data_IF_008379172388
#
_entry.id   IF_008379172388
#
_cell.length_a   1.000
_cell.length_b   1.000
_cell.length_c   1.000
_cell.angle_alpha   90.00
_cell.angle_beta   90.00
_cell.angle_gamma   90.00
#
_symmetry.space_group_name_H-M   'P 1'
#
loop_
_entity.id
_entity.type
_entity.pdbx_description
1 polymer ?
#
# COMPACT_ATOMS: atom_id res chain seq x y z
N UNK A 1 -12.53 3.12 -1.95
CA UNK A 1 -12.67 4.32 -3.11
C UNK A 1 -11.71 4.18 -3.84
N UNK A 2 -11.65 4.38 -5.45
CA UNK A 2 -10.72 4.02 -6.84
C UNK A 2 -10.44 6.03 -6.51
N UNK A 3 -8.99 6.62 -6.38
CA UNK A 3 -8.59 7.67 -6.98
C UNK A 3 -7.97 7.73 -7.81
N UNK A 4 -7.45 9.05 -8.21
CA UNK A 4 -6.49 9.05 -9.44
C UNK A 4 -5.15 10.00 -8.59
N UNK A 5 -3.86 9.62 -8.63
CA UNK A 5 -2.86 9.80 -8.32
C UNK A 5 -2.42 10.60 -9.73
N UNK A 6 -1.79 12.17 -9.53
CA UNK A 6 -1.19 12.86 -11.06
C UNK A 6 0.28 13.02 -10.50
N UNK A 7 1.38 12.52 -11.36
CA UNK A 7 2.27 12.39 -11.17
C UNK A 7 3.18 13.62 -11.61
N UNK A 8 4.21 14.32 -10.77
CA UNK A 8 5.08 15.41 -10.94
C UNK A 8 5.88 14.99 -12.25
N UNK A 9 6.08 13.83 -12.23
CA UNK A 9 7.26 13.58 -13.15
C UNK A 9 6.58 12.40 -14.26
N UNK A 10 6.35 12.14 -15.19
CA UNK A 10 5.28 10.94 -15.54
C UNK A 10 6.43 9.70 -15.97
N UNK A 11 6.11 8.42 -16.13
CA UNK A 11 6.99 7.22 -15.83
C UNK A 11 6.64 6.68 -17.41
N UNK A 12 7.60 5.85 -17.72
CA UNK A 12 7.53 5.23 -18.94
C UNK A 12 7.14 3.79 -18.37
N UNK A 13 5.97 3.28 -18.58
CA UNK A 13 5.41 2.14 -18.56
C UNK A 13 5.22 1.34 -19.95
N UNK A 14 5.57 0.06 -19.72
CA UNK A 14 4.99 -0.50 -21.52
C UNK A 14 5.20 0.36 -22.94
N UNK A 15 6.60 1.14 -22.50
CA UNK A 15 6.80 2.08 -23.52
C UNK A 15 5.64 3.61 -24.18
N UNK A 16 4.91 3.48 -22.64
CA UNK A 16 4.01 4.81 -23.11
C UNK A 16 4.00 5.52 -21.54
N UNK A 17 4.12 7.30 -21.77
CA UNK A 17 4.21 7.52 -20.70
C UNK A 17 3.24 8.26 -19.86
N UNK A 18 3.32 7.43 -18.99
CA UNK A 18 2.10 7.73 -17.59
C UNK A 18 2.35 8.87 -16.50
N UNK A 19 1.19 9.73 -16.51
CA UNK A 19 1.58 10.57 -15.24
C UNK A 19 0.07 10.56 -14.83
N UNK A 20 -0.90 9.59 -15.03
CA UNK A 20 -2.29 9.48 -13.82
C UNK A 20 -2.34 8.11 -14.01
N UNK A 21 -1.79 7.51 -12.42
CA UNK A 21 -2.79 6.29 -11.95
C UNK A 21 -3.66 6.32 -11.11
N UNK A 22 -4.18 5.32 -10.69
CA UNK A 22 -5.91 4.79 -10.15
C UNK A 22 -5.02 4.10 -9.40
N UNK A 23 -5.70 4.44 -8.07
CA UNK A 23 -5.49 3.59 -6.93
C UNK A 23 -6.27 3.44 -6.13
N UNK A 24 -6.54 2.39 -5.45
CA UNK A 24 -7.47 2.09 -4.23
C UNK A 24 -6.66 1.39 -3.10
N UNK A 25 -7.06 1.71 -1.67
CA UNK A 25 -6.59 0.53 -1.01
C UNK A 25 -7.11 -0.27 -0.34
N UNK A 26 -8.60 -0.43 -0.78
CA UNK A 26 -9.35 -1.38 -1.01
C UNK A 26 -9.28 -2.76 -1.54
N UNK A 27 -8.48 -2.30 -2.82
CA UNK A 27 -7.74 -3.57 -3.61
C UNK A 27 -6.51 -3.95 -3.35
N UNK A 28 -5.81 -3.71 -2.28
CA UNK A 28 -4.73 -4.62 -1.57
C UNK A 28 -5.22 -5.99 -1.00
N UNK A 29 -5.18 -7.14 -1.95
CA UNK A 29 -5.85 -8.33 -1.24
C UNK A 29 -4.22 -8.80 -0.34
N UNK A 30 -4.92 -9.77 0.52
CA UNK A 30 -3.26 -10.56 1.14
C UNK A 30 -3.03 -10.88 0.38
N UNK A 31 -2.58 -11.66 -0.91
CA UNK A 31 -1.29 -12.14 -1.65
C UNK A 31 -0.91 -10.62 -2.47
N UNK A 32 -1.37 -9.59 -2.72
CA UNK A 32 -0.79 -8.51 -2.77
C UNK A 32 0.00 -7.80 -1.95
N UNK A 33 -0.43 -7.70 -0.63
CA UNK A 33 -0.13 -7.67 0.29
C UNK A 33 1.34 -8.20 0.24
N UNK A 34 1.35 -9.65 0.45
CA UNK A 34 2.57 -10.23 0.14
C UNK A 34 3.72 -10.10 -0.35
N UNK A 35 3.12 -9.76 -1.75
CA UNK A 35 3.80 -9.25 -3.27
C UNK A 35 4.44 -8.05 -2.79
N UNK A 36 3.96 -7.04 -1.98
CA UNK A 36 4.50 -5.93 -1.39
C UNK A 36 5.84 -6.19 -0.36
N UNK A 37 5.44 -6.78 0.41
CA UNK A 37 6.53 -7.63 1.20
C UNK A 37 7.65 -7.86 0.66
N UNK A 38 7.75 -9.12 -0.24
CA UNK A 38 8.50 -9.35 -0.94
C UNK A 38 9.42 -8.21 -1.68
N UNK A 39 8.77 -7.49 -2.59
CA UNK A 39 9.20 -6.55 -3.53
C UNK A 39 10.27 -5.26 -2.42
N UNK A 40 9.23 -5.24 -1.24
CA UNK A 40 10.28 -4.17 -0.82
C UNK A 40 11.60 -4.93 0.00
N UNK A 41 11.93 -6.22 0.07
CA UNK A 41 12.65 -7.19 0.22
C UNK A 41 13.43 -7.35 -0.43
N UNK A 42 13.72 -7.41 -1.57
CA UNK A 42 14.03 -7.34 -2.96
C UNK A 42 15.38 -5.83 -2.86
N UNK A 43 14.11 -5.11 -3.16
CA UNK A 43 14.78 -3.90 -3.03
C UNK A 43 15.48 -3.45 -2.18
N UNK A 44 15.63 -3.41 -0.97
CA UNK A 44 16.12 -3.37 -0.16
C UNK A 44 18.33 -4.57 -0.10
N UNK A 45 17.65 -5.30 -0.59
CA UNK A 45 18.86 -6.61 -0.58
C UNK A 45 18.61 -7.41 0.60
N UNK A 46 19.00 -8.45 0.57
CA UNK A 46 19.05 -9.16 2.19
C UNK A 46 20.23 -9.16 3.13
N UNK A 47 20.70 -8.40 2.69
CA UNK A 47 21.82 -7.99 3.86
C UNK A 47 20.99 -6.85 4.71
N UNK A 48 20.13 -6.10 4.49
CA UNK A 48 19.35 -5.13 4.78
C UNK A 48 18.68 -4.88 5.60
N UNK A 49 17.80 -6.71 5.75
CA UNK A 49 16.71 -6.92 6.45
C UNK A 49 16.77 -6.27 7.68
N UNK A 50 17.10 -5.42 8.31
CA UNK A 50 16.75 -4.90 9.42
C UNK A 50 15.23 -5.13 9.73
N UNK A 51 14.93 -5.63 10.62
CA UNK A 51 13.12 -5.94 11.25
C UNK A 51 12.78 -4.78 11.88
N UNK A 52 11.94 -3.97 10.90
CA UNK A 52 11.16 -2.80 11.55
C UNK A 52 9.66 -3.65 12.51
N UNK A 53 10.06 -3.31 13.93
CA UNK A 53 9.11 -4.23 14.37
C UNK A 53 7.77 -3.64 14.12
N UNK A 54 7.54 -2.40 14.34
CA UNK A 54 6.10 -1.81 13.71
C UNK A 54 5.96 -1.43 12.25
N UNK A 55 4.34 -2.08 11.97
CA UNK A 55 4.06 -1.16 10.22
C UNK A 55 4.28 -0.02 10.24
N UNK A 56 3.92 1.05 11.11
CA UNK A 56 3.89 2.27 11.30
C UNK A 56 4.88 3.27 10.63
N UNK A 57 6.36 2.53 11.23
CA UNK A 57 7.41 3.07 11.14
C UNK A 57 8.10 2.43 10.04
N UNK A 58 7.38 1.27 9.12
CA UNK A 58 8.43 0.88 8.28
C UNK A 58 7.80 1.79 6.90
N UNK A 59 8.47 2.53 6.86
CA UNK A 59 8.30 3.83 5.51
C UNK A 59 8.36 2.71 4.55
N UNK A 60 9.31 1.96 4.12
CA UNK A 60 9.41 1.46 2.95
C UNK A 60 8.40 0.76 3.10
N UNK A 61 7.60 -0.14 3.46
CA UNK A 61 6.91 -0.96 3.24
C UNK A 61 5.51 0.05 3.07
N UNK A 62 5.31 1.08 3.44
CA UNK A 62 4.59 1.94 3.09
C UNK A 62 4.19 2.50 1.61
N UNK A 63 5.99 2.56 1.43
CA UNK A 63 5.88 2.88 -0.39
C UNK A 63 5.49 1.91 -0.77
N UNK A 64 5.70 0.27 -0.84
CA UNK A 64 5.51 -0.67 -1.69
C UNK A 64 3.84 -1.18 -1.53
N UNK A 65 3.26 -0.68 -0.02
CA UNK A 65 1.42 -0.93 -0.33
C UNK A 65 1.01 0.04 -0.90
N UNK A 66 1.77 1.70 -1.02
CA UNK A 66 1.20 2.64 -2.15
C UNK A 66 1.38 1.78 -3.36
N UNK A 67 2.58 1.30 -4.15
CA UNK A 67 2.73 0.46 -4.85
C UNK A 67 1.22 -0.51 -5.42
N UNK A 68 1.22 -1.26 -4.41
CA UNK A 68 -0.30 -2.32 -4.23
C UNK A 68 -1.51 -1.49 -4.59
N UNK A 69 -1.42 -0.26 -4.01
CA UNK A 69 -2.96 0.02 -3.94
C UNK A 69 -3.13 0.71 -5.67
N UNK A 70 -2.22 0.84 -6.17
CA UNK A 70 -1.56 1.60 -7.36
C UNK A 70 -2.48 -0.14 -8.60
N UNK A 71 -1.52 -0.94 -8.28
CA UNK A 71 -1.52 -2.67 -8.44
C UNK A 71 -3.07 -2.98 -8.64
N UNK A 72 -3.24 -2.96 -7.96
CA UNK A 72 -4.66 -3.49 -7.55
C UNK A 72 -6.01 -2.89 -8.44
N UNK A 73 -5.85 -1.68 -8.63
CA UNK A 73 -6.48 -0.80 -9.82
C UNK A 73 -5.79 -1.28 -11.10
N UNK A 74 -4.62 -1.74 -11.36
CA UNK A 74 -4.04 -1.68 -12.70
C UNK A 74 -3.36 -2.74 -13.06
N UNK A 75 -3.64 -4.06 -12.88
CA UNK A 75 -3.20 -4.99 -12.64
C UNK A 75 -1.70 -5.61 -13.76
N UNK A 76 -2.03 -4.88 -14.94
CA UNK A 76 -0.85 -4.85 -15.84
C UNK A 76 0.05 -4.19 -15.47
N UNK A 77 0.41 -3.68 -14.31
CA UNK A 77 1.27 -2.93 -13.73
C UNK A 77 2.25 -3.25 -13.06
N UNK A 78 3.70 -3.89 -12.65
CA UNK A 78 4.51 -4.45 -12.01
C UNK A 78 5.05 -3.52 -10.81
N UNK A 79 5.55 -4.13 -9.84
CA UNK A 79 6.21 -3.53 -8.93
C UNK A 79 7.17 -2.45 -9.11
N UNK A 80 7.51 -3.36 -10.50
CA UNK A 80 9.30 -2.66 -11.06
C UNK A 80 8.88 -1.53 -12.20
N UNK A 81 7.67 -1.38 -12.44
CA UNK A 81 7.51 -0.37 -13.47
C UNK A 81 7.32 1.11 -12.28
N UNK A 82 6.59 0.78 -11.10
CA UNK A 82 6.62 1.74 -10.36
C UNK A 82 8.13 2.28 -9.50
N UNK A 83 9.20 1.78 -9.06
CA UNK A 83 9.80 2.09 -9.13
C UNK A 83 10.73 3.01 -9.58
N UNK A 84 10.28 3.31 -10.88
CA UNK A 84 11.11 4.43 -11.73
C UNK A 84 10.24 5.05 -11.39
N UNK A 85 9.14 5.81 -10.45
CA UNK A 85 9.00 6.84 -10.17
C UNK A 85 9.78 7.28 -9.05
N UNK A 86 9.89 8.97 -8.58
CA UNK A 86 11.13 9.09 -8.19
C UNK A 86 10.48 10.85 -7.61
N UNK A 87 11.79 11.06 -6.41
CA UNK A 87 11.26 12.40 -6.08
C UNK A 87 10.33 12.70 -5.44
N UNK A 88 9.21 13.97 -5.60
CA UNK A 88 7.97 14.12 -4.92
C UNK A 88 6.96 12.92 -4.83
N UNK A 89 6.88 12.31 -6.01
CA UNK A 89 5.52 11.29 -6.24
C UNK A 89 6.10 10.25 -5.21
N UNK A 90 7.23 9.96 -5.15
CA UNK A 90 7.73 9.15 -4.38
C UNK A 90 6.78 9.03 -2.87
N UNK A 91 6.93 10.15 -2.35
CA UNK A 91 6.47 10.71 -1.02
C UNK A 91 4.94 10.99 -1.36
N UNK A 92 4.46 10.65 -2.17
CA UNK A 92 3.22 10.80 -1.93
C UNK A 92 2.41 9.47 -2.13
N UNK A 93 3.33 8.59 -3.02
CA UNK A 93 2.66 7.39 -2.93
C UNK A 93 3.28 6.35 -1.26
N UNK A 94 4.53 6.94 -0.82
CA UNK A 94 4.51 6.48 0.67
C UNK A 94 3.21 6.55 1.80
N UNK A 95 2.82 8.17 1.46
CA UNK A 95 1.94 8.43 2.51
C UNK A 95 0.44 7.59 1.89
N UNK A 96 -0.15 7.32 0.46
CA UNK A 96 -0.72 5.93 0.39
C UNK A 96 -1.09 4.87 1.08
N UNK A 97 0.12 4.28 1.31
CA UNK A 97 0.12 3.25 2.21
C UNK A 97 0.55 3.22 3.06
N UNK A 98 0.86 4.68 3.64
CA UNK A 98 1.07 4.51 5.26
C UNK A 98 -0.51 4.78 5.95
N UNK A 99 -1.17 5.82 4.53
CA UNK A 99 -3.03 6.22 5.45
C UNK A 99 -3.30 4.59 5.73
N UNK A 100 -3.40 3.67 4.70
CA UNK A 100 -3.45 2.66 4.65
C UNK A 100 -3.45 1.68 6.11
N UNK A 101 -2.06 1.77 6.22
CA UNK A 101 -2.01 0.95 7.83
C UNK A 101 -2.65 1.90 8.85
N UNK A 102 -2.58 3.36 8.86
CA UNK A 102 -2.97 3.86 10.11
C UNK A 102 -4.91 3.76 9.91
N UNK A 103 -5.57 3.87 8.53
CA UNK A 103 -6.32 3.89 8.72
C UNK A 103 -7.60 2.33 9.33
N UNK A 104 -6.59 1.44 8.99
CA UNK A 104 -6.85 0.62 9.49
C UNK A 104 -6.71 0.53 11.21
N UNK A 105 -6.03 0.81 12.22
CA UNK A 105 -5.76 1.00 13.06
C UNK A 105 -7.18 1.65 13.63
N UNK A 106 -7.22 2.84 13.16
CA UNK A 106 -8.37 3.57 13.38
C UNK A 106 -10.04 3.48 13.47
N UNK A 107 -9.93 2.18 12.09
CA UNK A 107 -11.23 1.26 11.93
C UNK A 107 -11.09 0.09 13.41
N UNK A 108 -10.81 -0.34 13.67
CA UNK A 108 -10.08 -0.85 14.50
C UNK A 108 -10.99 -0.25 16.00
N UNK A 109 -10.41 0.98 16.53
CA UNK A 109 -10.70 1.44 17.58
C UNK A 109 -11.98 1.63 17.44
N UNK A 110 -12.51 2.48 16.28
CA UNK A 110 -13.83 3.01 15.70
C UNK A 110 -14.89 1.35 16.30
N UNK A 111 -14.02 0.67 15.53
CA UNK A 111 -15.36 -0.73 15.70
C UNK A 111 -15.58 -0.91 17.64
N UNK A 112 -14.87 -0.88 18.23
CA UNK A 112 -14.55 -1.36 19.33
C UNK A 112 -15.37 -0.46 20.31
N UNK A 113 -15.56 0.69 19.92
CA UNK A 113 -17.01 1.44 20.14
C UNK A 113 -18.48 1.15 19.66
N UNK A 114 -17.97 0.36 19.28
CA UNK A 114 -19.56 0.53 18.24
C UNK A 114 -19.91 -0.83 18.50
N UNK A 115 -19.92 -1.14 19.18
CA UNK A 115 -19.84 -2.69 18.71
C UNK A 115 -19.55 -4.02 19.79
N UNK A 116 -20.26 -3.53 18.97
CA UNK A 116 -19.75 -4.63 18.87
C UNK A 116 -19.51 -5.19 18.22
N UNK A 117 -20.41 -5.61 17.62
CA UNK A 117 -20.44 -6.49 16.89
C UNK A 117 -19.64 -7.29 16.36
N UNK A 118 -18.93 -8.10 16.65
CA UNK A 118 -18.73 -8.44 16.34
C UNK A 118 -18.30 -9.69 16.54
N UNK A 119 -18.76 -9.70 16.94
CA UNK A 119 -18.52 -10.53 17.64
C UNK A 119 -18.69 -11.08 17.71
N UNK A 120 -19.39 -11.37 18.02
CA UNK A 120 -19.57 -11.95 18.04
C UNK A 120 -18.96 -12.76 17.79
N UNK A 121 -19.14 -12.76 17.94
CA UNK A 121 -19.54 -13.14 17.98
C UNK A 121 -18.76 -13.65 17.40
N UNK A 122 -18.96 -13.51 18.16
CA UNK A 122 -18.89 -13.86 18.14
C UNK A 122 -19.00 -13.97 18.42
N UNK A 123 -18.94 -13.66 19.13
CA UNK A 123 -19.39 -14.21 19.50
C UNK A 123 -19.94 -14.65 19.67
N UNK A 124 -19.73 -13.65 20.57
CA UNK A 124 -20.46 -13.50 20.55
C UNK A 124 -20.65 -13.77 20.65
N UNK A 125 -20.79 -13.59 20.71
CA UNK A 125 -20.99 -13.18 20.56
C UNK A 125 -20.92 -13.23 20.66
N UNK A 126 -20.97 -12.96 20.74
CA UNK A 126 -20.51 -13.15 20.32
C UNK A 126 -20.80 -13.11 20.43
#
# INVERSE_FOLDING_TARGET
MEKTLTLTNAVMIDGVSVDKLKYDTDKITAPLFARAEAAKKQAMGIANVAMTPMAEFDFTLHLYLGFAAIIGCNPQIDFIDLERIHGRDTMEIMAIGRNFILKSEDLTTNNSDDVIEITPELSTQA
#
